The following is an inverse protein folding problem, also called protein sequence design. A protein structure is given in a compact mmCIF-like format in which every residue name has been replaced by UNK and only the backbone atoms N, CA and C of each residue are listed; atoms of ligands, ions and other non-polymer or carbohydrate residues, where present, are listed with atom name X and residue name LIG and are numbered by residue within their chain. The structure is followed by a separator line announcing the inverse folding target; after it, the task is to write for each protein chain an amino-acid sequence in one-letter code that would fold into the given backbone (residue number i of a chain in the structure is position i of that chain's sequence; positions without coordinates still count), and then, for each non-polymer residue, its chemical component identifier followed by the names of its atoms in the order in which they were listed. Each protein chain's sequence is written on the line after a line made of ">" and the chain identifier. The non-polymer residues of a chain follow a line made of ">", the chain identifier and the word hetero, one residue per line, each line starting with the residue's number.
data_IF_764075013054
#
_entry.id   IF_764075013054
#
_cell.length_a   1.000
_cell.length_b   1.000
_cell.length_c   1.000
_cell.angle_alpha   90.00
_cell.angle_beta   90.00
_cell.angle_gamma   90.00
#
_symmetry.space_group_name_H-M   'P 1'
#
loop_
_entity.id
_entity.type
_entity.pdbx_description
1 polymer ?
#
# COMPACT_ATOMS: atom_id res chain seq x y z
N UNK A 1 -14.75 1.78 -8.67
CA UNK A 1 -14.23 2.22 -7.70
C UNK A 1 -13.78 3.51 -7.52
N UNK A 2 -13.56 4.81 -6.66
CA UNK A 2 -13.03 5.78 -6.98
C UNK A 2 -12.24 6.40 -5.77
N UNK A 3 -11.55 7.74 -6.57
CA UNK A 3 -10.28 8.24 -5.68
C UNK A 3 -11.49 9.59 -4.73
N UNK A 4 -10.95 9.20 -3.33
CA UNK A 4 -11.82 9.41 -2.09
C UNK A 4 -11.72 11.32 -2.43
N UNK A 5 -10.35 11.59 -1.78
CA UNK A 5 -9.69 12.72 -1.83
C UNK A 5 -8.47 13.32 -3.06
N UNK A 6 -7.86 14.11 -2.17
CA UNK A 6 -7.31 15.24 -3.59
C UNK A 6 -7.56 16.32 -4.43
N UNK A 7 -6.72 16.37 -5.83
CA UNK A 7 -6.93 16.74 -6.70
C UNK A 7 -7.42 16.04 -8.12
N UNK A 8 -7.46 14.70 -7.21
CA UNK A 8 -8.45 14.30 -8.41
C UNK A 8 -9.66 13.24 -7.68
N UNK A 9 -10.12 14.52 -6.38
CA UNK A 9 -11.16 13.46 -5.15
C UNK A 9 -12.26 13.54 -6.23
N UNK A 10 -13.06 12.19 -5.61
CA UNK A 10 -14.39 11.60 -6.93
C UNK A 10 -14.70 11.11 -8.33
N UNK A 11 -12.84 11.00 -8.57
CA UNK A 11 -13.10 10.39 -10.20
C UNK A 11 -13.24 9.38 -9.98
N UNK A 12 -13.95 8.33 -10.85
CA UNK A 12 -14.20 7.19 -10.91
C UNK A 12 -13.33 6.65 -12.11
N UNK A 13 -12.70 4.89 -11.50
CA UNK A 13 -12.31 4.50 -12.30
C UNK A 13 -13.02 2.74 -12.36
N UNK A 14 -12.84 1.59 -12.98
CA UNK A 14 -13.20 0.77 -13.26
C UNK A 14 -12.91 -0.40 -13.20
N UNK A 15 -12.37 -1.07 -12.00
CA UNK A 15 -11.63 -2.57 -12.26
C UNK A 15 -11.90 -3.10 -13.48
N UNK A 16 -11.18 -4.65 -13.52
CA UNK A 16 -11.73 -5.65 -14.16
C UNK A 16 -12.63 -6.72 -14.25
N UNK A 17 -13.67 -7.11 -14.90
CA UNK A 17 -14.90 -7.46 -14.74
C UNK A 17 -14.48 -8.69 -13.77
N UNK A 18 -13.53 -9.31 -13.78
CA UNK A 18 -13.13 -10.85 -13.00
C UNK A 18 -11.78 -10.67 -12.20
N UNK A 19 -12.03 -10.55 -10.94
CA UNK A 19 -11.26 -9.67 -10.11
C UNK A 19 -11.09 -11.39 -8.50
N UNK A 20 -10.95 -12.35 -8.71
CA UNK A 20 -11.46 -13.48 -8.03
C UNK A 20 -10.52 -13.59 -7.07
N UNK A 21 -11.08 -13.70 -5.95
CA UNK A 21 -10.51 -13.79 -4.28
C UNK A 21 -10.36 -12.13 -4.39
N UNK A 22 -10.39 -11.06 -4.86
CA UNK A 22 -9.80 -9.72 -4.04
C UNK A 22 -11.04 -9.48 -3.60
N UNK A 23 -11.52 -8.42 -2.33
CA UNK A 23 -11.91 -7.66 -1.46
C UNK A 23 -11.63 -6.55 -1.77
N UNK A 24 -12.68 -5.37 -2.32
CA UNK A 24 -12.54 -4.49 -2.66
C UNK A 24 -11.88 -3.36 -1.43
N UNK A 25 -11.09 -2.47 -0.95
CA UNK A 25 -11.17 -1.76 0.23
C UNK A 25 -11.89 -0.79 0.06
N UNK A 26 -13.10 -0.32 1.09
CA UNK A 26 -14.24 0.25 0.78
C UNK A 26 -14.13 1.86 0.76
N UNK A 27 -15.03 2.71 0.12
CA UNK A 27 -14.29 4.17 0.68
C UNK A 27 -14.30 4.40 1.90
N UNK A 28 -14.99 3.80 2.73
CA UNK A 28 -14.85 4.27 3.65
C UNK A 28 -13.29 3.89 4.59
N UNK A 29 -12.96 2.65 4.80
CA UNK A 29 -11.42 2.11 4.69
C UNK A 29 -10.34 2.69 4.35
N UNK A 30 -10.42 3.24 3.01
CA UNK A 30 -9.84 3.56 2.31
C UNK A 30 -9.59 5.17 2.58
N UNK A 31 -10.66 6.09 3.04
CA UNK A 31 -10.86 7.79 3.49
C UNK A 31 -10.31 7.83 5.00
N UNK A 32 -10.35 6.44 5.80
CA UNK A 32 -10.13 6.18 6.72
C UNK A 32 -8.94 6.31 6.99
N UNK A 33 -7.91 5.54 6.27
CA UNK A 33 -6.66 5.24 5.91
C UNK A 33 -6.06 6.54 5.67
N UNK A 34 -6.57 7.29 4.70
CA UNK A 34 -5.56 8.21 4.04
C UNK A 34 -5.72 9.92 4.80
N UNK A 35 -7.22 9.65 5.80
CA UNK A 35 -7.03 10.76 6.95
C UNK A 35 -6.16 10.63 7.64
N UNK A 36 -5.41 9.35 8.24
CA UNK A 36 -4.35 8.98 9.03
C UNK A 36 -3.19 9.31 8.55
N UNK A 37 -3.04 9.22 7.44
CA UNK A 37 -1.78 9.61 6.60
C UNK A 37 -1.41 11.20 6.46
N UNK A 38 -2.35 11.56 5.85
CA UNK A 38 -2.24 12.98 5.78
C UNK A 38 -2.06 13.75 7.29
N UNK A 39 -2.56 13.24 8.13
CA UNK A 39 -2.39 13.70 9.86
C UNK A 39 -0.88 13.94 9.88
N UNK A 40 0.18 12.88 9.61
CA UNK A 40 0.80 12.31 10.46
C UNK A 40 2.32 12.25 9.25
N UNK A 41 1.83 12.57 8.17
CA UNK A 41 2.62 12.16 6.87
C UNK A 41 2.23 13.71 5.66
N UNK A 42 3.46 14.28 5.80
CA UNK A 42 3.84 15.04 4.10
C UNK A 42 3.71 13.84 2.95
N UNK A 43 2.77 13.77 2.53
CA UNK A 43 2.36 13.05 1.15
C UNK A 43 3.25 13.59 0.12
N UNK A 44 3.09 14.66 -0.67
CA UNK A 44 4.19 15.07 -1.82
C UNK A 44 5.53 14.77 -1.27
N UNK A 45 6.25 15.13 0.07
CA UNK A 45 7.54 14.37 0.04
C UNK A 45 8.12 12.89 0.36
N UNK A 46 6.68 12.27 0.40
CA UNK A 46 6.81 10.77 0.08
C UNK A 46 7.55 9.95 -1.19
N UNK A 47 8.65 9.22 -0.46
CA UNK A 47 9.43 8.14 -1.26
C UNK A 47 7.69 6.23 -0.97
N UNK A 48 7.29 6.47 -2.03
CA UNK A 48 6.04 5.72 -1.83
C UNK A 48 6.08 3.60 -2.47
N UNK A 49 6.12 2.73 -1.67
CA UNK A 49 5.87 1.38 -2.54
C UNK A 49 4.36 0.78 -1.92
N UNK A 50 3.66 0.39 -3.20
CA UNK A 50 2.53 -0.13 -3.26
C UNK A 50 2.67 -1.72 -3.00
N UNK A 51 2.82 -2.61 -2.47
CA UNK A 51 3.02 -3.77 -2.83
C UNK A 51 1.40 -4.86 -2.57
N UNK A 52 1.48 -5.58 -3.88
CA UNK A 52 0.53 -6.78 -4.33
C UNK A 52 -0.91 -5.28 -5.02
N UNK A 53 -0.51 -4.16 -5.67
CA UNK A 53 -0.92 -3.14 -6.57
C UNK A 53 -2.32 -3.53 -6.81
N UNK A 54 -2.92 -4.95 -6.93
CA UNK A 54 -4.27 -4.61 -7.98
C UNK A 54 -4.70 -4.40 -8.74
N UNK A 55 -5.64 -3.26 -7.86
CA UNK A 55 -6.37 -1.85 -8.96
C UNK A 55 -5.58 -0.85 -9.42
N UNK A 56 -4.46 -0.57 -8.53
CA UNK A 56 -3.62 0.72 -8.42
C UNK A 56 -4.78 1.98 -7.50
N UNK A 57 -5.58 0.95 -6.78
CA UNK A 57 -6.41 2.39 -6.00
C UNK A 57 -5.92 2.85 -4.93
N UNK A 58 -4.76 2.65 -4.18
CA UNK A 58 -4.12 3.39 -3.15
C UNK A 58 -3.13 4.28 -3.87
N UNK A 59 -2.39 3.71 -4.67
CA UNK A 59 -1.11 4.97 -5.66
C UNK A 59 -2.00 5.52 -6.29
N UNK A 60 -3.44 5.22 -6.92
CA UNK A 60 -3.97 6.54 -7.44
C UNK A 60 -4.32 7.72 -6.37
N UNK A 61 -5.30 7.42 -5.32
CA UNK A 61 -5.26 8.00 -4.09
C UNK A 61 -4.13 8.68 -3.14
N UNK A 62 -3.04 8.43 -3.19
CA UNK A 62 -1.28 8.77 -3.31
C UNK A 62 -1.13 9.76 -4.08
N UNK A 63 -1.56 9.76 -5.56
CA UNK A 63 -1.24 10.15 -6.09
C UNK A 63 -2.18 11.71 -6.32
N UNK A 64 -3.34 11.36 -6.00
CA UNK A 64 -4.71 12.17 -6.26
C UNK A 64 -4.14 13.60 -4.91
N UNK A 65 -3.29 13.07 -3.69
CA UNK A 65 -2.98 14.03 -2.63
C UNK A 65 -1.31 14.18 -2.83
N UNK A 66 -0.78 14.36 -3.85
CA UNK A 66 0.60 14.93 -4.56
C UNK A 66 1.47 13.97 -4.49
N UNK A 67 1.75 12.71 -3.90
CA UNK A 67 2.76 11.89 -4.26
C UNK A 67 3.53 11.83 -5.76
N UNK A 68 4.70 12.05 -5.61
CA UNK A 68 4.93 12.10 -7.22
C UNK A 68 6.54 11.12 -7.41
N UNK A 69 7.00 10.56 -6.20
CA UNK A 69 7.75 9.06 -6.27
C UNK A 69 7.17 7.87 -5.68
N UNK A 70 6.22 7.18 -6.32
CA UNK A 70 5.60 6.25 -6.66
C UNK A 70 6.22 4.55 -7.46
N UNK A 71 6.31 4.01 -6.56
CA UNK A 71 6.16 2.41 -7.13
C UNK A 71 5.20 1.53 -6.97
N UNK A 72 4.73 0.65 -7.42
CA UNK A 72 3.73 -0.57 -7.48
C UNK A 72 4.40 -2.04 -7.87
N UNK A 73 3.90 -2.53 -7.12
CA UNK A 73 4.68 -4.03 -7.41
C UNK A 73 3.83 -4.94 -7.26
N UNK A 74 3.48 -5.61 -8.68
CA UNK A 74 2.03 -6.39 -9.22
C UNK A 74 2.98 -7.55 -9.90
N UNK A 75 2.73 -8.90 -9.42
CA UNK A 75 2.99 -10.17 -9.92
C UNK A 75 1.58 -10.63 -11.36
N UNK A 76 0.33 -10.28 -11.54
CA UNK A 76 -0.23 -10.93 -12.43
C UNK A 76 0.13 -9.23 -13.25
N UNK A 77 0.91 -9.76 -14.67
CA UNK A 77 0.95 -9.50 -15.96
C UNK A 77 -0.26 -8.16 -16.05
N UNK A 78 -1.58 -8.54 -16.29
CA UNK A 78 -2.64 -8.12 -16.83
C UNK A 78 -3.31 -7.01 -16.16
N UNK A 79 -3.03 -7.42 -14.72
CA UNK A 79 -3.23 -6.25 -13.45
C UNK A 79 -2.07 -5.17 -13.53
N UNK A 80 -0.82 -5.45 -13.61
CA UNK A 80 0.10 -4.62 -14.06
C UNK A 80 -0.41 -3.32 -15.16
N UNK A 81 -0.32 -4.16 -16.33
CA UNK A 81 -0.95 -3.72 -17.28
C UNK A 81 -2.56 -2.36 -17.42
N UNK A 82 -3.30 -2.95 -16.76
CA UNK A 82 -3.97 -2.77 -16.12
C UNK A 82 -3.57 -1.10 -15.39
N UNK A 83 -2.99 -1.12 -14.54
CA UNK A 83 -2.72 -0.02 -13.67
C UNK A 83 -2.10 0.94 -14.23
N UNK A 84 -1.16 0.43 -15.17
CA UNK A 84 0.09 1.36 -15.87
C UNK A 84 -1.00 2.62 -17.10
N UNK A 85 -2.56 1.43 -17.66
CA UNK A 85 -3.39 2.54 -18.75
C UNK A 85 -4.48 2.73 -17.82
N UNK A 86 -4.55 2.69 -16.85
CA UNK A 86 -5.63 3.70 -15.17
C UNK A 86 -4.55 4.85 -15.15
N UNK A 87 -3.60 4.40 -14.90
CA UNK A 87 -2.59 5.79 -14.23
C UNK A 87 -2.61 6.52 -15.37
N UNK A 88 -2.62 6.27 -16.32
CA UNK A 88 -2.21 7.51 -17.38
C UNK A 88 -3.40 7.74 -17.68
N UNK A 89 -4.70 7.08 -18.15
CA UNK A 89 -5.96 8.24 -18.18
C UNK A 89 -6.63 8.45 -16.99
N UNK A 90 -6.00 8.55 -16.06
CA UNK A 90 -5.84 9.58 -14.75
C UNK A 90 -4.66 10.67 -14.70
N UNK A 91 -3.94 11.20 -15.97
CA UNK A 91 -3.17 11.86 -15.93
C UNK A 91 -1.72 11.60 -15.10
N UNK A 92 -1.75 10.43 -14.31
CA UNK A 92 -0.23 10.22 -13.53
C UNK A 92 0.72 9.48 -14.29
N UNK A 93 1.50 10.57 -13.81
CA UNK A 93 2.83 10.13 -14.92
C UNK A 93 4.35 9.90 -13.88
N UNK A 94 4.14 10.10 -12.66
CA UNK A 94 4.86 9.84 -11.75
C UNK A 94 4.66 7.94 -11.47
N UNK A 95 4.45 7.57 -11.16
CA UNK A 95 3.40 5.80 -11.13
C UNK A 95 4.65 4.94 -11.99
N UNK A 96 5.26 4.25 -11.18
CA UNK A 96 6.39 3.01 -11.71
C UNK A 96 5.57 1.89 -11.55
N UNK A 97 5.26 0.94 -12.37
CA UNK A 97 4.10 -0.22 -12.11
C UNK A 97 5.87 -1.41 -12.37
N UNK A 98 5.98 -2.10 -11.21
CA UNK A 98 7.00 -3.21 -11.38
C UNK A 98 6.13 -4.97 -11.86
N UNK A 99 6.29 -5.37 -13.06
CA UNK A 99 6.39 -6.80 -12.90
C UNK A 99 6.77 -7.34 -11.91
N UNK A 100 6.69 -8.37 -10.89
CA UNK A 100 7.10 -8.88 -10.11
C UNK A 100 6.45 -9.39 -8.89
N UNK A 101 6.55 -10.85 -8.97
CA UNK A 101 6.38 -11.20 -7.26
C UNK A 101 6.52 -10.25 -6.18
N UNK A 102 6.29 -9.81 -5.02
CA UNK A 102 6.28 -9.22 -4.31
C UNK A 102 7.76 -9.68 -3.48
N UNK A 103 7.76 -11.13 -3.12
CA UNK A 103 8.89 -11.47 -1.65
C UNK A 103 10.19 -11.36 -2.91
N UNK A 104 9.95 -11.76 -4.15
CA UNK A 104 11.26 -11.61 -4.90
C UNK A 104 11.91 -10.09 -4.98
N UNK A 105 10.70 -9.40 -5.07
CA UNK A 105 11.06 -8.15 -5.38
C UNK A 105 11.40 -6.91 -3.92
N UNK A 106 11.80 -7.68 -2.56
CA UNK A 106 11.65 -7.34 -1.58
C UNK A 106 13.02 -7.88 -1.30
N UNK A 107 13.16 -8.87 -1.89
CA UNK A 107 14.91 -9.64 -1.66
C UNK A 107 15.45 -8.88 -2.45
N UNK A 108 15.03 -8.31 -3.63
CA UNK A 108 16.34 -7.59 -4.75
C UNK A 108 16.48 -5.86 -4.37
N UNK A 109 15.31 -5.44 -3.72
CA UNK A 109 15.25 -3.86 -3.36
C UNK A 109 16.79 -3.82 -2.44
N UNK A 110 16.91 -2.00 -3.13
CA UNK A 110 17.80 -1.75 -2.67
C UNK A 110 17.70 -0.31 -2.22
N UNK A 111 16.51 0.16 -2.35
CA UNK A 111 15.81 1.12 -1.90
C UNK A 111 15.28 1.56 -0.77
N UNK A 112 15.22 2.89 -0.17
CA UNK A 112 14.60 2.95 1.17
C UNK A 112 12.94 3.79 0.82
N UNK A 113 12.16 3.45 1.44
CA UNK A 113 10.72 4.37 0.92
C UNK A 113 10.72 5.25 2.42
N UNK A 114 9.81 6.02 2.38
CA UNK A 114 9.07 6.77 3.36
C UNK A 114 8.03 5.92 3.79
N UNK A 115 6.82 5.60 2.91
CA UNK A 115 5.60 4.73 3.69
C UNK A 115 5.62 3.22 2.26
N UNK A 116 5.55 2.54 2.86
CA UNK A 116 5.41 1.06 2.20
C UNK A 116 3.43 0.45 2.29
N UNK A 117 2.74 0.45 1.61
CA UNK A 117 1.56 -0.34 1.06
C UNK A 117 1.22 -1.81 1.10
N UNK A 118 0.49 -2.63 1.41
CA UNK A 118 0.33 -3.90 0.91
C UNK A 118 -1.21 -4.16 1.65
N UNK A 119 -1.60 -4.59 0.45
CA UNK A 119 -3.31 -5.65 0.38
C UNK A 119 -3.11 -6.64 -0.23
N UNK A 120 -2.05 -7.98 0.46
CA UNK A 120 -2.30 -8.85 0.15
C UNK A 120 -3.29 -9.78 -0.42
N UNK A 121 -3.40 -10.69 -1.04
CA UNK A 121 -4.27 -11.53 -1.06
C UNK A 121 -4.89 -12.60 0.43
N UNK A 122 -6.19 -12.75 0.59
CA UNK A 122 -6.50 -13.81 1.79
C UNK A 122 -6.45 -14.73 1.97
N UNK A 123 -5.51 -15.76 1.22
CA UNK A 123 -5.30 -17.05 1.29
C UNK A 123 -3.75 -16.85 1.16
N UNK A 124 -3.25 -15.90 1.53
CA UNK A 124 -1.16 -15.27 1.93
C UNK A 124 -0.95 -15.68 2.93
N UNK A 125 -0.72 -17.53 2.88
CA UNK A 125 -0.07 -18.04 4.31
C UNK A 125 1.38 -17.02 4.78
N UNK A 126 1.96 -16.39 3.96
CA UNK A 126 3.70 -15.15 4.26
C UNK A 126 2.76 -14.31 4.58
N UNK A 127 1.73 -13.62 4.96
CA UNK A 127 1.71 -12.53 5.28
C UNK A 127 2.43 -12.50 6.72
N UNK A 128 2.52 -12.79 6.85
CA UNK A 128 2.97 -12.60 9.05
C UNK A 128 4.69 -12.54 8.60
N UNK A 129 4.75 -12.54 7.23
CA UNK A 129 6.24 -12.46 7.32
C UNK A 129 6.60 -11.32 6.32
N UNK A 130 5.86 -10.62 6.09
CA UNK A 130 6.28 -9.28 5.24
C UNK A 130 6.38 -8.30 6.03
N UNK A 131 6.28 -8.06 7.05
CA UNK A 131 6.94 -7.14 8.20
C UNK A 131 8.26 -7.50 8.36
N UNK A 132 8.68 -8.84 8.68
CA UNK A 132 9.38 -9.25 9.17
C UNK A 132 10.95 -8.78 8.09
N UNK A 133 10.27 -8.99 6.79
CA UNK A 133 11.25 -9.01 5.66
C UNK A 133 11.60 -7.58 5.28
N UNK A 134 10.35 -6.57 5.63
CA UNK A 134 10.83 -4.87 5.37
C UNK A 134 11.91 -4.68 6.00
N UNK A 135 11.61 -4.94 7.15
CA UNK A 135 12.44 -4.46 8.42
C UNK A 135 13.79 -5.30 7.93
N UNK A 136 14.03 -6.23 8.29
CA UNK A 136 15.37 -7.08 8.13
C UNK A 136 16.43 -6.31 6.59
N UNK A 137 15.42 -5.90 5.79
CA UNK A 137 16.13 -5.75 4.56
C UNK A 137 15.87 -4.22 4.25
N UNK A 138 15.77 -3.61 5.72
CA UNK A 138 15.78 -1.92 6.14
C UNK A 138 15.15 -1.30 4.74
N UNK A 139 14.13 -1.70 4.05
CA UNK A 139 13.66 -1.10 3.67
C UNK A 139 12.60 0.16 3.79
N UNK A 140 12.42 0.29 5.23
CA UNK A 140 11.89 1.63 5.13
C UNK A 140 13.28 2.47 6.00
N UNK A 141 13.34 4.15 5.40
CA UNK A 141 13.48 5.27 5.96
C UNK A 141 13.60 5.18 7.55
N UNK A 142 14.05 5.87 8.17
CA UNK A 142 13.97 6.68 9.67
C UNK A 142 12.23 6.87 9.84
N UNK A 143 11.36 6.76 10.76
CA UNK A 143 10.28 7.49 10.89
C UNK A 143 9.22 6.45 9.48
N UNK A 144 9.89 5.83 8.72
CA UNK A 144 9.19 5.49 7.43
C UNK A 144 7.90 4.49 8.31
N UNK A 145 6.66 4.68 7.62
CA UNK A 145 5.69 3.50 7.65
C UNK A 145 5.52 2.31 7.04
N UNK A 146 5.21 1.59 7.70
CA UNK A 146 4.29 0.08 7.02
C UNK A 146 3.60 -0.38 7.26
N UNK A 147 2.38 -0.23 6.43
CA UNK A 147 0.87 -0.35 6.18
C UNK A 147 0.49 -1.42 5.48
N UNK A 148 -0.24 -2.68 6.77
CA UNK A 148 -0.13 -3.71 5.84
C UNK A 148 -1.83 -3.93 6.09
N UNK A 149 -3.02 -4.00 5.13
CA UNK A 149 -4.35 -4.47 5.04
C UNK A 149 -4.54 -5.93 5.38
N UNK A 150 -5.25 -6.01 6.14
CA UNK A 150 -5.79 -7.90 6.73
C UNK A 150 -7.42 -7.44 7.17
N UNK A 151 -7.66 -8.93 7.55
CA UNK A 151 -8.65 -9.28 8.67
C UNK A 151 -8.57 -9.72 10.02
N UNK A 152 -9.21 -9.59 10.61
CA UNK A 152 -8.95 -10.45 11.74
C UNK A 152 -8.17 -11.93 11.89
N UNK A 153 -8.32 -12.35 11.33
CA UNK A 153 -7.57 -13.77 10.85
C UNK A 153 -5.94 -13.35 11.56
N UNK A 154 -5.46 -12.08 11.05
CA UNK A 154 -3.99 -11.86 11.30
C UNK A 154 -3.87 -10.81 12.60
N UNK A 155 -3.00 -11.45 13.41
CA UNK A 155 -2.96 -10.48 14.40
C UNK A 155 -1.10 -9.71 14.73
N UNK A 156 -0.58 -9.04 14.84
CA UNK A 156 0.49 -7.72 14.07
C UNK A 156 1.12 -7.53 16.01
N UNK A 157 0.52 -7.45 17.07
CA UNK A 157 0.40 -6.85 18.05
C UNK A 157 2.00 -6.69 18.56
N UNK A 158 2.76 -7.87 18.68
CA UNK A 158 3.56 -8.56 18.92
C UNK A 158 4.69 -8.35 18.19
N UNK A 159 4.51 -7.92 17.31
CA UNK A 159 5.72 -7.74 16.07
C UNK A 159 6.49 -6.24 16.42
N UNK A 160 8.05 -6.65 16.28
CA UNK A 160 8.96 -4.81 16.50
C UNK A 160 8.06 -4.14 15.36
N UNK A 161 8.31 -2.58 15.98
CA UNK A 161 7.92 -1.76 15.30
C UNK A 161 6.46 -1.37 15.04
N UNK A 162 5.61 -2.29 15.73
CA UNK A 162 4.07 -2.38 15.60
C UNK A 162 3.75 -0.98 16.27
N UNK A 163 3.09 -0.09 15.37
CA UNK A 163 2.35 1.21 16.22
C UNK A 163 1.11 1.10 17.00
N UNK A 164 0.45 0.83 15.82
CA UNK A 164 -0.88 0.55 15.96
C UNK A 164 -1.91 -0.04 14.74
N UNK A 165 -3.52 -0.21 15.48
CA UNK A 165 -4.45 -1.19 14.00
C UNK A 165 -5.64 -0.06 14.11
N UNK A 166 -6.10 0.49 12.62
CA UNK A 166 -7.49 0.49 12.87
C UNK A 166 -8.41 -0.29 12.03
N UNK A 167 -9.59 -0.37 12.49
CA UNK A 167 -10.94 -1.27 12.26
C UNK A 167 -11.77 -0.75 11.20
N UNK A 168 -11.98 -1.16 10.34
CA UNK A 168 -13.29 -0.58 9.49
C UNK A 168 -13.99 -1.72 8.96
N UNK A 169 -14.66 -2.38 10.50
CA UNK A 169 -15.24 -3.57 9.65
C UNK A 169 -14.48 -5.21 9.21
N UNK A 170 -14.37 -5.66 8.33
CA UNK A 170 -13.97 -6.74 8.08
C UNK A 170 -12.57 -6.07 7.80
N UNK A 171 -12.23 -4.46 7.67
CA UNK A 171 -10.63 -4.28 7.15
C UNK A 171 -10.11 -3.50 8.30
N UNK A 172 -8.78 -4.25 8.41
CA UNK A 172 -8.15 -3.69 9.72
C UNK A 172 -6.84 -3.08 8.77
N UNK A 173 -6.55 -1.93 9.03
CA UNK A 173 -4.94 -1.38 8.53
C UNK A 173 -3.88 -1.93 10.28
N UNK A 174 -2.98 -2.86 10.08
CA UNK A 174 -1.74 -2.49 10.73
C UNK A 174 -0.84 -1.50 10.48
N UNK A 175 -0.19 -0.55 11.28
CA UNK A 175 0.63 0.25 11.12
C UNK A 175 1.88 -0.02 11.64
N UNK A 176 2.70 0.02 11.04
CA UNK A 176 4.08 -0.17 11.87
C UNK A 176 5.33 1.51 11.62
N UNK A 177 6.46 1.54 12.63
CA UNK A 177 6.94 2.58 11.94
C UNK A 177 7.63 2.32 12.57
N UNK A 178 8.89 2.64 11.64
CA UNK A 178 10.58 2.56 11.20
C UNK A 178 11.21 3.86 13.05
N UNK A 179 10.82 3.10 13.99
CA UNK A 179 11.48 4.22 14.86
C UNK A 179 12.16 2.77 15.91
N UNK A 180 13.32 3.47 16.06
CA UNK A 180 14.07 2.47 17.35
C UNK A 180 13.41 2.72 18.77
N UNK A 181 12.68 3.38 19.44
CA UNK A 181 11.51 2.94 20.22
C UNK A 181 10.90 1.62 20.71
N UNK A 182 10.50 1.92 19.19
CA UNK A 182 9.14 0.30 19.15
C UNK A 182 10.25 -1.01 18.30
N UNK A 183 11.18 -0.89 18.12
CA UNK A 183 11.94 -2.22 18.31
C UNK A 183 12.10 -2.93 19.40
N UNK A 184 11.47 -3.83 19.51
CA UNK A 184 11.65 -4.72 20.36
C UNK A 184 11.94 -6.36 20.38
#
# INVERSE_FOLDING_TARGET
>A
MRIIGGASGGRRFQPPAKMPNTRPTTDIAKGGLFNIIENNLDIPSLKTLDLFGGTGSISYELSSRGATDMTVVEKDPSMADYISKTAKALDITTLKVVKADVFKYLQQCTEQFDFIFADPPYAMDTLDKLPLVVFERQLLKAEGWLVIEHTNHNNFKNYSYYRTERNYGATIFTIFINREELKR
#
